data_IF_306504874277
#
_entry.id   IF_306504874277
#
_cell.length_a   1.000
_cell.length_b   1.000
_cell.length_c   1.000
_cell.angle_alpha   90.00
_cell.angle_beta   90.00
_cell.angle_gamma   90.00
#
_symmetry.space_group_name_H-M   'P 1'
#
loop_
_entity.id
_entity.type
_entity.pdbx_description
1 polymer ?
#
# COMPACT_ATOMS: atom_id res chain seq x y z
N UNK A 1 36.41 37.41 -2.63
CA UNK A 1 35.24 36.92 -3.60
C UNK A 1 35.21 35.73 -4.05
N UNK A 2 36.31 35.16 -4.08
CA UNK A 2 35.97 33.56 -4.78
C UNK A 2 35.52 32.70 -3.09
N UNK A 3 35.56 33.05 -1.66
CA UNK A 3 34.91 32.40 -0.70
C UNK A 3 33.80 32.75 -0.49
N UNK A 4 33.47 34.02 -0.98
CA UNK A 4 31.46 34.45 -0.58
C UNK A 4 30.75 33.94 -2.06
N UNK A 5 31.33 33.51 -3.05
CA UNK A 5 30.73 32.42 -3.97
C UNK A 5 30.43 31.60 -3.46
N UNK A 6 31.46 30.22 -2.59
CA UNK A 6 31.54 29.24 -2.54
C UNK A 6 30.53 28.69 -1.27
N UNK A 7 30.30 30.44 -0.10
CA UNK A 7 29.72 30.10 0.57
C UNK A 7 27.85 29.96 0.07
N UNK A 8 28.22 30.99 -0.96
CA UNK A 8 26.55 31.30 -1.50
C UNK A 8 26.44 30.08 -2.12
N UNK A 9 27.17 29.27 -2.82
CA UNK A 9 26.64 28.08 -3.93
C UNK A 9 26.42 26.86 -3.31
N UNK A 10 27.15 26.95 -1.81
CA UNK A 10 27.15 26.28 -1.02
C UNK A 10 25.85 25.81 -0.33
N UNK A 11 25.38 27.29 0.43
CA UNK A 11 24.14 27.52 0.90
C UNK A 11 22.80 27.17 -0.23
N UNK A 12 22.91 27.57 -1.35
CA UNK A 12 22.03 27.43 -2.12
C UNK A 12 21.72 25.46 -2.49
N UNK A 13 22.85 25.43 -2.68
CA UNK A 13 23.00 23.78 -2.74
C UNK A 13 22.33 22.94 -1.46
N UNK A 14 22.47 23.39 -0.87
CA UNK A 14 22.53 22.78 0.54
C UNK A 14 20.86 22.74 0.98
N UNK A 15 20.16 24.23 0.84
CA UNK A 15 18.69 24.88 0.69
C UNK A 15 18.24 23.67 -0.44
N UNK A 16 18.55 23.59 -1.51
CA UNK A 16 18.03 23.05 -2.28
C UNK A 16 17.54 21.60 -2.20
N UNK A 17 18.73 20.94 -1.97
CA UNK A 17 19.17 19.47 -1.47
C UNK A 17 17.69 18.79 -0.43
N UNK A 18 18.16 20.19 0.88
CA UNK A 18 16.81 20.41 2.04
C UNK A 18 15.41 20.54 1.71
N UNK A 19 15.11 21.42 0.23
CA UNK A 19 14.02 21.17 -0.36
C UNK A 19 13.46 20.18 -1.05
N UNK A 20 14.61 19.99 -1.41
CA UNK A 20 14.45 18.20 -2.75
C UNK A 20 13.81 17.11 -1.90
N UNK A 21 14.36 16.93 -1.12
CA UNK A 21 14.29 15.79 0.08
C UNK A 21 12.75 15.92 0.83
N UNK A 22 12.60 14.45 0.25
CA UNK A 22 10.95 13.80 0.95
C UNK A 22 10.66 14.38 2.31
N UNK A 23 11.70 14.18 3.01
CA UNK A 23 11.24 14.78 4.07
C UNK A 23 10.96 16.27 4.42
N UNK A 24 11.67 17.31 3.64
CA UNK A 24 11.05 18.37 3.47
C UNK A 24 9.56 18.89 3.46
N UNK A 25 9.31 17.73 2.37
CA UNK A 25 7.78 17.99 1.73
C UNK A 25 7.25 17.13 2.77
N UNK A 26 7.47 16.08 3.66
CA UNK A 26 6.68 15.73 4.49
C UNK A 26 6.03 16.84 5.43
N UNK A 27 6.67 18.48 6.07
CA UNK A 27 6.45 19.13 7.21
C UNK A 27 5.98 20.44 6.26
N UNK A 28 6.09 20.27 4.62
CA UNK A 28 5.66 21.82 4.08
C UNK A 28 4.31 21.65 3.22
N UNK A 29 4.11 20.56 2.66
CA UNK A 29 2.87 20.18 1.96
C UNK A 29 1.81 20.20 2.60
N UNK A 30 0.93 20.90 2.43
CA UNK A 30 -0.49 20.76 2.89
C UNK A 30 -1.20 19.73 3.14
N UNK A 31 -1.30 18.91 4.34
CA UNK A 31 -1.95 17.61 4.44
C UNK A 31 -0.48 16.72 4.64
N UNK A 32 1.10 17.09 4.78
CA UNK A 32 1.98 16.01 5.08
C UNK A 32 1.69 14.84 6.17
N UNK A 33 1.07 15.58 7.32
CA UNK A 33 0.68 15.06 8.39
C UNK A 33 0.15 13.92 8.01
N UNK A 34 -0.74 13.12 7.05
CA UNK A 34 -1.51 12.18 6.85
C UNK A 34 -0.38 11.35 6.03
N UNK A 35 0.56 11.73 5.23
CA UNK A 35 1.74 10.44 4.40
C UNK A 35 2.63 10.16 6.03
N UNK A 36 2.78 11.18 6.85
CA UNK A 36 2.96 10.48 8.31
C UNK A 36 2.32 9.31 8.80
N UNK A 37 1.52 9.54 9.24
CA UNK A 37 0.43 8.56 9.90
C UNK A 37 0.56 7.26 9.08
N UNK A 38 0.65 7.36 7.42
CA UNK A 38 0.44 6.53 6.64
C UNK A 38 1.83 5.51 7.11
N UNK A 39 2.74 6.51 6.74
CA UNK A 39 4.21 5.79 6.83
C UNK A 39 3.92 4.73 8.40
N UNK A 40 4.07 5.51 9.87
CA UNK A 40 3.31 4.74 10.57
C UNK A 40 2.99 3.71 11.25
N UNK A 41 1.62 3.88 9.91
CA UNK A 41 0.81 2.31 10.43
C UNK A 41 1.68 1.41 9.45
N UNK A 42 2.43 1.77 8.39
CA UNK A 42 3.31 0.70 7.23
C UNK A 42 4.53 0.15 8.21
N UNK A 43 5.06 1.06 9.38
CA UNK A 43 5.66 0.44 10.47
C UNK A 43 5.24 -0.40 10.96
N UNK A 44 3.92 0.04 12.03
CA UNK A 44 3.41 -0.95 12.90
C UNK A 44 3.09 -2.05 12.23
N UNK A 45 2.40 -2.22 11.08
CA UNK A 45 2.18 -3.77 10.38
C UNK A 45 3.40 -4.28 10.39
N UNK A 46 5.17 -4.04 9.97
CA UNK A 46 6.03 -4.62 9.89
C UNK A 46 6.60 -4.73 11.04
N UNK A 47 6.11 -4.14 11.94
CA UNK A 47 6.33 -4.57 13.29
C UNK A 47 5.45 -5.88 13.75
N UNK A 48 4.62 -5.39 13.27
CA UNK A 48 3.52 -6.68 13.85
C UNK A 48 3.62 -7.73 13.40
N UNK A 49 3.96 -7.93 12.34
CA UNK A 49 4.57 -8.92 10.93
C UNK A 49 6.48 -10.02 12.17
N UNK A 50 6.94 -8.99 12.28
CA UNK A 50 8.42 -9.25 12.97
C UNK A 50 8.28 -9.73 13.97
N UNK A 51 7.54 -9.12 14.91
CA UNK A 51 7.84 -9.55 16.36
C UNK A 51 6.97 -10.26 16.75
N UNK A 52 5.37 -10.00 16.14
CA UNK A 52 4.53 -11.06 16.59
C UNK A 52 4.44 -12.38 15.92
N UNK A 53 4.87 -12.23 14.88
CA UNK A 53 4.95 -13.59 13.55
C UNK A 53 3.56 -13.43 12.98
N UNK A 54 2.83 -12.60 13.02
CA UNK A 54 1.31 -12.39 12.05
C UNK A 54 1.43 -12.12 10.54
N UNK A 55 1.76 -13.23 9.96
CA UNK A 55 1.50 -13.97 8.60
C UNK A 55 2.37 -12.87 7.73
N UNK A 56 3.70 -13.11 8.39
CA UNK A 56 4.62 -12.42 8.00
C UNK A 56 5.32 -12.34 6.44
N UNK A 57 4.53 -13.49 5.70
CA UNK A 57 4.12 -13.50 4.23
C UNK A 57 3.36 -12.12 3.52
N UNK A 58 2.57 -12.65 4.24
CA UNK A 58 1.69 -11.54 3.69
C UNK A 58 1.64 -9.63 4.14
N UNK A 59 1.63 -9.55 5.71
CA UNK A 59 2.39 -8.56 6.16
C UNK A 59 3.24 -7.77 6.03
N UNK A 60 4.18 -8.05 5.85
CA UNK A 60 5.14 -7.52 5.10
C UNK A 60 5.93 -6.75 4.27
N UNK A 61 5.21 -7.64 2.69
CA UNK A 61 5.31 -6.68 1.76
C UNK A 61 3.88 -5.60 1.68
N UNK A 62 2.93 -5.99 2.78
CA UNK A 62 1.90 -4.36 2.59
C UNK A 62 2.19 -3.56 3.71
N UNK A 63 2.80 -3.35 4.65
CA UNK A 63 3.67 -2.88 4.92
C UNK A 63 4.67 -1.86 4.56
N UNK A 64 5.45 -2.64 3.98
CA UNK A 64 6.58 -2.08 2.77
C UNK A 64 5.82 -1.49 1.71
N UNK A 65 4.63 -1.81 1.36
CA UNK A 65 3.76 -1.17 0.22
C UNK A 65 3.26 0.21 0.54
N UNK A 66 2.83 -0.16 1.97
CA UNK A 66 2.08 1.33 2.60
C UNK A 66 3.40 1.97 2.85
N UNK A 67 4.52 2.22 2.95
CA UNK A 67 5.40 3.19 3.04
C UNK A 67 5.79 3.50 2.06
N UNK A 68 6.68 3.42 0.78
CA UNK A 68 6.76 3.50 -0.40
C UNK A 68 5.38 3.86 -1.02
N UNK A 69 4.49 3.73 -0.94
CA UNK A 69 3.82 4.27 -1.51
C UNK A 69 2.74 5.71 -1.06
N UNK A 70 3.85 5.83 0.11
CA UNK A 70 3.08 7.20 1.27
C UNK A 70 4.43 8.15 1.24
N UNK A 71 5.33 7.91 0.87
CA UNK A 71 6.56 8.24 0.25
C UNK A 71 6.15 9.78 -0.46
N UNK A 72 6.53 11.11 0.35
CA UNK A 72 6.03 11.88 -0.90
C UNK A 72 7.49 12.22 -1.47
N UNK A 73 7.20 11.79 -3.00
CA UNK A 73 8.39 12.23 -3.90
C UNK A 73 7.77 13.40 -4.99
N UNK A 74 8.88 14.22 -5.21
CA UNK A 74 8.96 14.84 -5.82
C UNK A 74 8.85 14.60 -7.02
N UNK A 75 8.34 15.13 -7.69
CA UNK A 75 7.71 14.83 -9.71
C UNK A 75 9.21 15.46 -10.39
N UNK A 76 9.43 14.83 -11.62
CA UNK A 76 10.30 15.03 -12.11
C UNK A 76 11.73 14.33 -11.89
N UNK A 77 11.65 13.67 -10.85
CA UNK A 77 12.82 12.53 -10.60
C UNK A 77 12.93 10.98 -11.34
N UNK A 78 11.89 11.11 -11.33
CA UNK A 78 11.75 9.12 -12.26
C UNK A 78 11.65 7.97 -11.34
N UNK A 79 10.95 8.57 -9.81
CA UNK A 79 11.04 7.55 -9.01
C UNK A 79 9.69 7.54 -8.41
N UNK A 80 8.61 8.39 -8.45
CA UNK A 80 7.43 8.35 -8.36
C UNK A 80 6.64 7.52 -8.92
N UNK A 81 5.59 6.88 -7.82
CA UNK A 81 4.84 5.98 -8.01
C UNK A 81 3.25 5.95 -9.54
N UNK A 82 3.52 7.47 -9.15
CA UNK A 82 2.31 8.48 -10.10
C UNK A 82 3.20 9.07 -11.70
N UNK A 83 4.33 9.45 -11.17
CA UNK A 83 5.21 9.90 -12.11
C UNK A 83 5.57 8.75 -13.04
N UNK A 84 5.00 8.92 -14.50
CA UNK A 84 5.49 8.30 -15.76
C UNK A 84 6.50 7.81 -16.60
N UNK A 85 7.04 6.71 -16.82
CA UNK A 85 8.07 6.33 -16.86
C UNK A 85 8.83 5.60 -15.72
N UNK A 86 8.60 6.06 -14.49
CA UNK A 86 9.31 5.90 -13.02
C UNK A 86 9.28 4.26 -13.07
N UNK A 87 10.20 3.60 -12.42
CA UNK A 87 10.29 2.63 -11.98
C UNK A 87 9.08 1.89 -11.48
N UNK A 88 8.59 2.97 -10.32
CA UNK A 88 7.54 2.50 -9.51
C UNK A 88 6.19 2.45 -9.82
N UNK A 89 6.42 3.72 -11.33
CA UNK A 89 5.02 3.80 -11.92
C UNK A 89 4.89 1.84 -12.64
N UNK A 90 5.91 1.30 -13.30
CA UNK A 90 6.14 0.10 -14.39
C UNK A 90 5.22 -1.22 -13.09
N UNK A 91 5.92 -0.88 -11.82
CA UNK A 91 5.44 -2.14 -10.75
C UNK A 91 3.54 -1.49 -10.41
N UNK A 92 3.22 -0.33 -9.94
CA UNK A 92 1.49 -0.35 -9.66
C UNK A 92 0.98 -0.01 -11.66
N UNK A 93 1.64 -0.27 -12.35
CA UNK A 93 1.23 -0.72 -13.53
C UNK A 93 0.19 -2.02 -13.51
N UNK A 94 0.70 -3.32 -13.12
CA UNK A 94 0.59 -4.58 -12.40
C UNK A 94 -0.81 -4.31 -11.63
N UNK A 95 -0.74 -3.28 -10.92
CA UNK A 95 -1.82 -3.03 -9.96
C UNK A 95 -3.36 -2.55 -10.30
N UNK A 96 -2.63 -1.73 -11.46
CA UNK A 96 -3.80 -0.61 -11.74
C UNK A 96 -4.51 -1.48 -13.22
N UNK A 97 -3.94 -2.41 -13.83
CA UNK A 97 -4.92 -3.45 -14.78
C UNK A 97 -5.38 -4.23 -13.99
N UNK A 98 -5.06 -4.41 -12.52
CA UNK A 98 -5.60 -5.73 -11.92
C UNK A 98 -4.69 -6.85 -12.47
N UNK A 99 -3.68 -7.23 -12.75
CA UNK A 99 -2.88 -8.20 -13.21
C UNK A 99 -2.48 -9.14 -12.04
N UNK A 100 -1.89 -8.14 -10.94
CA UNK A 100 -1.12 -8.80 -9.88
C UNK A 100 -2.42 -9.71 -8.93
N UNK A 101 -3.03 -9.04 -8.53
CA UNK A 101 -4.47 -9.89 -7.84
C UNK A 101 -4.66 -11.30 -8.15
N UNK A 102 -5.08 -11.75 -9.93
CA UNK A 102 -4.96 -12.97 -9.93
C UNK A 102 -3.78 -13.84 -9.35
N UNK A 103 -2.60 -12.90 -10.07
CA UNK A 103 -1.26 -13.91 -9.43
C UNK A 103 -1.09 -14.47 -8.31
N UNK A 104 -1.27 -13.16 -7.58
CA UNK A 104 -0.74 -13.53 -5.61
C UNK A 104 -2.24 -14.31 -5.42
N UNK A 105 -3.51 -14.69 -5.99
CA UNK A 105 -4.60 -15.66 -5.67
C UNK A 105 -3.92 -16.84 -6.02
N UNK A 106 -3.48 -16.61 -7.09
CA UNK A 106 -2.43 -17.98 -8.05
C UNK A 106 -1.29 -18.83 -7.01
N UNK A 107 -0.38 -17.28 -6.46
CA UNK A 107 0.92 -17.91 -5.82
C UNK A 107 0.23 -18.28 -4.25
N UNK A 108 -0.43 -17.44 -3.74
CA UNK A 108 -1.05 -18.29 -2.11
C UNK A 108 -2.18 -19.77 -2.15
N UNK A 109 -2.85 -19.47 -3.31
CA UNK A 109 -3.52 -21.17 -3.75
C UNK A 109 -2.28 -22.31 -4.07
N UNK A 110 -0.97 -21.82 -4.84
CA UNK A 110 0.36 -22.90 -5.27
C UNK A 110 0.39 -23.37 -3.51
N UNK A 111 0.39 -22.35 -2.39
CA UNK A 111 1.35 -22.75 -1.64
C UNK A 111 0.52 -23.13 -0.13
N UNK A 112 -0.87 -22.87 -0.44
CA UNK A 112 -2.08 -23.83 0.35
C UNK A 112 -1.57 -25.28 0.90
N UNK A 113 -1.70 -25.77 1.72
CA UNK A 113 -2.09 -27.39 2.39
C UNK A 113 -3.54 -27.52 2.31
N UNK A 114 -4.01 -27.88 1.00
CA UNK A 114 -4.88 -28.68 1.12
C UNK A 114 -5.74 -30.05 1.58
N UNK A 115 -4.65 -30.69 2.14
CA UNK A 115 -4.82 -31.75 2.91
C UNK A 115 -5.96 -31.95 4.03
N UNK A 116 -6.49 -30.97 4.63
CA UNK A 116 -7.35 -30.74 5.84
C UNK A 116 -8.78 -30.55 5.38
N UNK A 117 -8.33 -29.48 4.28
CA UNK A 117 -9.89 -29.90 3.23
C UNK A 117 -10.45 -31.19 2.84
N UNK A 118 -9.33 -31.70 2.59
CA UNK A 118 -9.51 -32.74 1.67
C UNK A 118 -10.17 -34.11 2.78
N UNK A 119 -9.47 -34.15 3.45
CA UNK A 119 -9.63 -35.08 4.56
C UNK A 119 -11.08 -34.69 5.41
N UNK A 120 -11.43 -33.52 5.88
CA UNK A 120 -12.80 -33.07 6.11
C UNK A 120 -13.52 -32.33 5.19
N UNK A 121 -14.48 -32.70 4.21
CA UNK A 121 -15.21 -31.70 3.14
C UNK A 121 -16.22 -31.27 3.79
N UNK A 122 -16.89 -31.38 5.25
CA UNK A 122 -17.46 -30.32 5.24
C UNK A 122 -16.86 -28.50 5.89
N UNK A 123 -15.75 -28.73 5.74
CA UNK A 123 -14.84 -27.60 5.93
C UNK A 123 -14.73 -26.08 4.49
N UNK A 124 -15.65 -27.20 3.51
CA UNK A 124 -15.75 -26.61 2.58
C UNK A 124 -17.22 -25.59 3.28
N UNK A 125 -17.90 -26.17 4.03
CA UNK A 125 -18.91 -24.90 4.49
C UNK A 125 -19.13 -23.97 5.01
N UNK A 126 -17.04 -23.76 5.57
CA UNK A 126 -16.87 -22.63 6.61
C UNK A 126 -16.49 -21.58 5.44
N UNK A 127 -15.84 -21.97 4.02
CA UNK A 127 -15.69 -20.96 3.14
C UNK A 127 -17.12 -20.39 2.18
N UNK A 128 -18.15 -21.44 2.11
CA UNK A 128 -19.73 -21.25 1.70
C UNK A 128 -20.08 -20.31 2.89
N UNK A 129 -20.39 -20.03 4.10
CA UNK A 129 -20.31 -18.99 5.31
C UNK A 129 -19.86 -17.71 5.20
N UNK A 130 -18.20 -17.75 5.02
CA UNK A 130 -17.89 -16.61 4.53
C UNK A 130 -18.27 -15.82 2.97
N UNK A 131 -19.03 -16.30 2.31
CA UNK A 131 -19.63 -15.92 1.22
C UNK A 131 -21.07 -15.04 1.31
N UNK A 132 -21.20 -15.60 2.34
CA UNK A 132 -22.77 -15.13 2.96
C UNK A 132 -22.50 -13.87 3.41
N UNK A 133 -21.16 -13.57 4.37
CA UNK A 133 -20.53 -12.05 4.93
C UNK A 133 -20.39 -11.40 3.99
N UNK A 134 -19.99 -11.61 3.13
CA UNK A 134 -20.12 -10.67 1.69
C UNK A 134 -20.63 -10.08 1.65
N UNK A 135 -22.00 -10.91 0.93
CA UNK A 135 -23.35 -10.50 0.40
C UNK A 135 -24.24 -9.88 1.60
N UNK A 136 -23.91 -9.94 2.69
CA UNK A 136 -24.51 -9.55 3.87
C UNK A 136 -23.61 -8.14 4.01
N UNK A 137 -22.34 -8.02 3.67
CA UNK A 137 -21.72 -6.36 3.61
C UNK A 137 -22.17 -5.79 2.40
N UNK A 138 -22.52 -6.16 1.27
CA UNK A 138 -22.72 -5.35 0.06
C UNK A 138 -23.96 -4.81 0.42
N UNK A 139 -25.34 -5.51 0.74
CA UNK A 139 -27.00 -5.46 0.76
C UNK A 139 -26.52 -4.43 2.08
N UNK A 140 -25.98 -4.46 3.15
CA UNK A 140 -25.93 -3.72 3.92
C UNK A 140 -25.09 -2.11 3.81
N UNK A 141 -24.11 -1.98 3.02
CA UNK A 141 -23.35 -0.94 2.37
C UNK A 141 -24.90 -0.51 1.27
N UNK A 142 -25.36 -0.88 0.77
CA UNK A 142 -26.70 -0.63 -0.31
C UNK A 142 -27.87 0.16 0.55
N UNK A 143 -27.78 -0.61 1.45
CA UNK A 143 -29.45 -0.41 2.39
C UNK A 143 -28.63 1.02 3.73
N UNK A 144 -27.53 1.48 3.89
CA UNK A 144 -26.86 2.74 4.21
C UNK A 144 -26.99 3.73 3.15
N UNK A 145 -27.31 3.41 1.67
CA UNK A 145 -27.36 4.59 0.63
C UNK A 145 -26.09 4.77 -0.02
N UNK A 146 -24.83 3.86 -0.16
CA UNK A 146 -23.84 3.71 -0.99
C UNK A 146 -24.35 3.42 -1.94
N UNK A 147 -23.39 4.32 -2.94
CA UNK A 147 -23.43 3.74 -4.83
C UNK A 147 -22.98 2.15 -4.70
N UNK A 148 -23.64 1.67 -5.51
CA UNK A 148 -23.27 0.02 -5.86
C UNK A 148 -21.81 -0.33 -6.22
N UNK A 149 -20.86 0.93 -7.11
CA UNK A 149 -19.41 0.61 -7.12
C UNK A 149 -18.75 0.38 -5.02
N UNK A 150 -19.08 1.78 -4.65
CA UNK A 150 -18.66 1.73 -3.59
C UNK A 150 -19.35 0.70 -3.23
N UNK A 151 -20.07 -0.03 -3.14
CA UNK A 151 -20.48 -0.86 -2.18
C UNK A 151 -20.00 -2.25 -1.98
N UNK A 152 -19.61 -2.41 -3.35
CA UNK A 152 -18.79 -3.74 -4.17
C UNK A 152 -17.63 -3.37 -3.16
N UNK A 153 -16.98 -2.31 -3.19
CA UNK A 153 -15.51 -2.14 -2.91
C UNK A 153 -15.37 -2.45 -1.40
N UNK A 154 -16.58 -1.99 -0.55
CA UNK A 154 -16.31 -2.53 1.15
C UNK A 154 -16.89 -3.82 0.60
N UNK A 155 -17.95 -5.04 0.33
CA UNK A 155 -17.83 -6.31 0.19
C UNK A 155 -16.54 -7.31 0.35
N UNK A 156 -16.05 -6.33 -0.62
CA UNK A 156 -14.40 -6.83 -1.07
C UNK A 156 -13.49 -7.10 -0.03
N UNK A 157 -13.75 -6.33 0.96
CA UNK A 157 -13.02 -6.34 2.30
C UNK A 157 -13.65 -7.37 3.27
N UNK A 158 -15.00 -7.59 3.45
CA UNK A 158 -15.62 -8.57 4.23
C UNK A 158 -15.60 -9.98 3.83
#
# INVERSE_FOLDING_TARGET
MLDFLSSSFLGESVSKFVHETGFAQLFLQEGGYKYLIMIAVGCFFLYLAIKHKFEPMLLVPIGFGIIIGNIPMVTGHGIGIYEEGSVLNYLYFGVRYGVYPPLIFLGVGAMTDFSSLISNPKLMLIGAAAQIGIFAAYMGALALGFPANEAGSIAIIG
#
